data_IF_447845397404
#
_entry.id   IF_447845397404
#
_cell.length_a   1.000
_cell.length_b   1.000
_cell.length_c   1.000
_cell.angle_alpha   90.00
_cell.angle_beta   90.00
_cell.angle_gamma   90.00
#
_symmetry.space_group_name_H-M   'P 1'
#
loop_
_entity.id
_entity.type
_entity.pdbx_description
1 polymer ?
#
# COMPACT_ATOMS: atom_id res chain seq x y z
N UNK A 1 35.34 28.56 8.31
CA UNK A 1 34.92 27.29 7.20
C UNK A 1 35.04 26.59 7.72
N UNK A 2 36.62 25.90 8.30
CA UNK A 2 37.10 24.52 8.76
C UNK A 2 36.58 23.93 9.99
N UNK A 3 36.07 25.06 11.00
CA UNK A 3 35.68 24.66 12.01
C UNK A 3 34.58 23.58 12.07
N UNK A 4 33.85 24.06 11.26
CA UNK A 4 32.36 23.56 11.48
C UNK A 4 32.60 21.79 10.91
N UNK A 5 33.23 21.62 10.41
CA UNK A 5 33.75 20.29 9.64
C UNK A 5 34.03 19.65 10.83
N UNK A 6 34.84 20.08 11.89
CA UNK A 6 35.10 19.10 13.31
C UNK A 6 34.61 18.74 14.41
N UNK A 7 33.19 19.31 13.86
CA UNK A 7 32.15 18.95 15.01
C UNK A 7 31.00 17.68 14.45
N UNK A 8 31.00 17.77 13.19
CA UNK A 8 30.32 16.72 12.50
C UNK A 8 30.99 14.98 12.58
N UNK A 9 32.30 15.73 12.28
CA UNK A 9 33.31 13.90 12.62
C UNK A 9 32.99 13.31 14.05
N UNK A 10 33.12 14.51 15.13
CA UNK A 10 33.16 14.19 16.59
C UNK A 10 31.86 13.37 16.75
N UNK A 11 30.68 14.11 16.77
CA UNK A 11 29.40 13.09 16.45
C UNK A 11 28.99 11.98 15.64
N UNK A 12 29.57 12.13 14.81
CA UNK A 12 29.88 10.14 13.93
C UNK A 12 30.45 9.31 14.63
N UNK A 13 31.50 9.92 15.02
CA UNK A 13 32.47 9.11 16.16
C UNK A 13 31.67 8.51 17.92
N UNK A 14 31.03 9.41 17.98
CA UNK A 14 30.20 9.11 19.23
C UNK A 14 28.91 8.30 19.36
N UNK A 15 28.54 8.33 18.10
CA UNK A 15 27.19 7.66 17.51
C UNK A 15 27.51 6.02 17.48
N UNK A 16 28.85 5.94 17.00
CA UNK A 16 29.12 4.57 16.15
C UNK A 16 29.71 3.33 17.30
N UNK A 17 30.17 3.79 18.41
CA UNK A 17 30.45 3.04 19.63
C UNK A 17 30.07 2.87 20.74
N UNK A 18 28.77 3.34 20.61
CA UNK A 18 27.24 3.46 21.42
C UNK A 18 25.94 2.38 21.23
N UNK A 19 26.57 0.87 21.70
CA UNK A 19 25.51 0.01 21.76
C UNK A 19 24.88 -0.55 20.53
N UNK A 20 25.38 -2.19 19.80
CA UNK A 20 24.45 -3.10 19.66
C UNK A 20 23.21 -2.90 18.57
N UNK A 21 23.44 -3.57 17.80
CA UNK A 21 22.57 -4.16 17.01
C UNK A 21 21.16 -4.16 17.50
N UNK A 22 19.86 -3.19 16.78
CA UNK A 22 18.87 -3.67 16.92
C UNK A 22 17.98 -2.24 16.17
N UNK A 23 18.27 -1.48 15.43
CA UNK A 23 17.82 -1.02 14.22
C UNK A 23 17.14 -1.90 12.50
N UNK A 24 16.82 -2.91 13.06
CA UNK A 24 15.45 -3.35 12.39
C UNK A 24 14.19 -2.76 12.99
N UNK A 25 14.43 -1.89 12.08
CA UNK A 25 12.92 -1.22 11.90
C UNK A 25 11.90 -1.98 12.18
N UNK A 26 11.15 -2.55 13.04
CA UNK A 26 9.97 -3.14 13.40
C UNK A 26 8.89 -1.98 13.20
N UNK A 27 8.60 -2.15 12.04
CA UNK A 27 7.64 -1.43 10.77
C UNK A 27 6.27 -2.57 11.20
N UNK A 28 5.56 -2.27 12.29
CA UNK A 28 4.58 -2.26 13.06
C UNK A 28 3.48 -1.88 12.17
N UNK A 29 3.47 -2.33 10.72
CA UNK A 29 2.01 -1.43 9.72
C UNK A 29 1.00 -1.82 10.00
N UNK A 30 -0.12 -1.30 10.67
CA UNK A 30 -1.30 -1.17 10.58
C UNK A 30 -2.23 -1.73 9.63
N UNK A 31 -2.68 -3.16 9.71
CA UNK A 31 -3.41 -3.96 8.71
C UNK A 31 -4.25 -2.78 8.28
N UNK A 32 -4.00 -2.83 6.78
CA UNK A 32 -5.11 -2.32 5.81
C UNK A 32 -6.03 -2.90 5.26
N UNK A 33 -7.42 -3.04 5.45
CA UNK A 33 -8.33 -3.66 4.64
C UNK A 33 -8.28 -3.26 2.81
N UNK A 34 -8.54 -4.68 2.06
CA UNK A 34 -8.08 -4.22 0.70
C UNK A 34 -9.44 -5.11 0.11
N UNK A 35 -10.23 -4.66 -0.60
CA UNK A 35 -11.27 -5.36 -1.44
C UNK A 35 -10.24 -6.42 -2.66
N UNK A 36 -11.15 -7.57 -2.21
CA UNK A 36 -10.56 -8.85 -3.29
C UNK A 36 -11.33 -8.87 -4.19
N UNK A 37 -10.43 -9.09 -5.28
CA UNK A 37 -12.09 -9.61 -6.65
C UNK A 37 -10.86 -11.28 -6.92
N UNK A 38 -11.81 -12.41 -6.50
CA UNK A 38 -11.53 -13.15 -6.45
C UNK A 38 -11.44 -13.87 -7.97
N UNK A 39 -10.77 -14.50 -8.83
CA UNK A 39 -10.99 -15.00 -9.90
C UNK A 39 -10.53 -16.18 -10.69
N UNK A 40 -10.40 -16.77 -11.56
CA UNK A 40 -9.72 -17.91 -11.56
C UNK A 40 -8.91 -17.58 -13.19
N UNK A 41 -7.30 -18.57 -13.47
CA UNK A 41 -6.78 -18.21 -14.69
C UNK A 41 -7.36 -18.21 -15.93
N UNK A 42 -8.44 -19.22 -15.97
CA UNK A 42 -9.04 -19.30 -16.82
C UNK A 42 -10.34 -18.48 -17.60
N UNK A 43 -10.61 -17.59 -16.42
CA UNK A 43 -11.40 -16.53 -16.86
C UNK A 43 -10.83 -15.26 -17.72
N UNK A 44 -11.91 -15.13 -18.57
CA UNK A 44 -11.79 -13.70 -19.79
C UNK A 44 -11.97 -12.06 -18.71
N UNK A 45 -11.03 -11.57 -18.51
CA UNK A 45 -11.62 -10.09 -18.17
C UNK A 45 -11.38 -9.28 -19.26
N UNK A 46 -12.32 -8.90 -19.40
CA UNK A 46 -12.24 -7.47 -20.59
C UNK A 46 -12.29 -6.11 -18.94
N UNK A 47 -11.61 -4.70 -20.14
CA UNK A 47 -11.15 -3.74 -19.19
C UNK A 47 -12.60 -3.08 -18.89
N UNK A 48 -13.65 -3.39 -19.51
CA UNK A 48 -15.26 -3.12 -19.17
C UNK A 48 -15.55 -3.37 -17.97
N UNK A 49 -15.71 -4.79 -18.34
CA UNK A 49 -15.59 -5.38 -16.83
C UNK A 49 -15.19 -4.91 -15.17
N UNK A 50 -13.77 -5.03 -15.59
CA UNK A 50 -13.01 -4.42 -14.47
C UNK A 50 -13.25 -3.08 -14.25
N UNK A 51 -13.68 -1.81 -15.06
CA UNK A 51 -14.15 -0.67 -15.04
C UNK A 51 -15.41 -1.03 -13.96
N UNK A 52 -15.98 -1.72 -14.92
CA UNK A 52 -17.89 -1.92 -13.72
C UNK A 52 -17.46 -2.35 -11.92
N UNK A 53 -16.50 -2.89 -12.33
CA UNK A 53 -15.74 -3.33 -10.41
C UNK A 53 -15.90 -1.69 -10.28
N UNK A 54 -14.80 -1.46 -10.58
CA UNK A 54 -14.46 -0.04 -10.10
C UNK A 54 -15.32 1.10 -9.58
N UNK A 55 -16.55 0.92 -10.81
CA UNK A 55 -17.65 1.64 -10.43
C UNK A 55 -18.56 1.38 -9.16
N UNK A 56 -18.50 0.46 -8.83
CA UNK A 56 -19.18 -0.65 -7.68
C UNK A 56 -19.01 -0.04 -6.25
N UNK A 57 -17.57 -0.22 -6.13
CA UNK A 57 -17.06 -0.20 -4.42
C UNK A 57 -16.71 1.31 -4.63
N UNK A 58 -16.53 1.05 -3.09
CA UNK A 58 -15.81 2.58 -2.59
C UNK A 58 -14.13 2.74 -2.09
N UNK A 59 -13.69 3.43 -1.98
CA UNK A 59 -12.02 3.39 -2.16
C UNK A 59 -11.51 2.64 -0.92
N UNK A 60 -12.43 2.67 0.20
CA UNK A 60 -12.34 1.64 1.23
C UNK A 60 -12.94 0.74 1.75
N UNK A 61 -13.08 -0.61 1.55
CA UNK A 61 -13.75 -1.68 2.11
C UNK A 61 -14.74 -0.97 3.67
N UNK A 62 -16.33 -1.34 3.46
CA UNK A 62 -17.02 -0.80 4.17
C UNK A 62 -16.79 -2.02 5.64
N UNK A 63 -17.53 -1.99 6.56
CA UNK A 63 -17.16 -2.77 7.77
C UNK A 63 -16.22 -3.63 8.49
N UNK A 64 -14.74 -2.37 8.71
CA UNK A 64 -14.15 -2.02 9.37
C UNK A 64 -13.87 -0.85 10.60
N UNK A 65 -15.00 -0.16 10.37
CA UNK A 65 -15.28 0.93 10.94
C UNK A 65 -16.30 0.41 12.83
N UNK A 66 -16.21 -0.97 12.82
CA UNK A 66 -16.78 -0.96 13.96
C UNK A 66 -15.28 -0.92 15.09
N UNK A 67 -14.58 -0.62 15.09
CA UNK A 67 -13.10 -0.68 15.90
C UNK A 67 -13.22 0.89 16.09
N UNK A 68 -14.12 1.58 17.50
CA UNK A 68 -14.26 2.75 17.91
C UNK A 68 -12.65 3.81 17.80
N UNK A 69 -11.84 3.38 17.45
CA UNK A 69 -10.66 4.21 16.76
C UNK A 69 -10.69 4.21 15.25
N UNK A 70 -11.46 4.11 14.29
CA UNK A 70 -11.68 4.49 13.34
C UNK A 70 -11.50 6.03 12.61
N UNK A 71 -12.17 6.94 13.59
CA UNK A 71 -12.72 8.32 12.90
C UNK A 71 -11.48 9.04 12.94
N UNK A 72 -10.65 8.77 13.23
CA UNK A 72 -9.04 9.90 14.02
C UNK A 72 -8.42 9.47 12.98
N UNK A 73 -7.85 7.97 12.23
CA UNK A 73 -7.22 7.24 11.56
C UNK A 73 -6.36 8.40 10.47
N UNK A 74 -5.21 9.11 10.39
CA UNK A 74 -4.71 9.47 9.04
C UNK A 74 -5.11 8.95 7.88
N UNK A 75 -5.47 9.31 6.91
CA UNK A 75 -5.91 8.74 5.75
C UNK A 75 -4.05 7.95 5.19
N UNK A 76 -4.23 7.24 4.73
CA UNK A 76 -2.96 6.08 4.25
C UNK A 76 -2.36 7.05 2.85
N UNK A 77 -1.38 7.72 3.06
CA UNK A 77 -1.33 8.81 1.71
C UNK A 77 -0.31 8.02 0.62
N UNK A 78 -0.49 6.83 0.78
CA UNK A 78 -0.07 5.45 -0.21
C UNK A 78 -1.41 5.16 -0.75
N UNK A 79 -2.98 5.73 -0.37
CA UNK A 79 -3.56 5.59 -1.08
C UNK A 79 -4.73 6.34 -2.01
N UNK A 80 -4.32 6.61 -3.23
CA UNK A 80 -4.72 8.12 -3.57
C UNK A 80 -6.02 7.61 -4.89
N UNK A 81 -6.71 6.36 -4.83
CA UNK A 81 -7.36 5.81 -5.95
C UNK A 81 -8.05 4.61 -5.37
N UNK A 82 -8.54 4.59 -6.41
CA UNK A 82 -9.73 3.10 -5.38
C UNK A 82 -8.48 1.90 -6.30
N UNK A 83 -8.66 0.87 -5.63
CA UNK A 83 -7.63 -0.22 -5.54
C UNK A 83 -8.05 -1.81 -4.93
N UNK A 84 -8.00 -2.50 -6.12
CA UNK A 84 -8.70 -4.08 -5.87
C UNK A 84 -6.98 -5.23 -6.07
N UNK A 85 -7.14 -6.01 -4.61
CA UNK A 85 -6.66 -6.82 -4.76
C UNK A 85 -7.33 -8.62 -6.20
N UNK A 86 -6.88 -8.21 -7.01
CA UNK A 86 -7.21 -9.49 -8.20
C UNK A 86 -6.17 -10.62 -7.06
N UNK A 87 -7.24 -11.85 -6.89
CA UNK A 87 -6.78 -12.83 -6.12
C UNK A 87 -6.94 -14.20 -7.22
N UNK A 88 -6.06 -14.50 -8.09
CA UNK A 88 -6.49 -15.67 -9.31
C UNK A 88 -5.93 -16.83 -8.73
N UNK A 89 -6.76 -17.68 -8.94
CA UNK A 89 -6.58 -18.69 -8.60
C UNK A 89 -6.17 -19.98 -9.39
N UNK A 90 -5.31 -21.03 -10.16
CA UNK A 90 -4.81 -21.81 -11.14
C UNK A 90 -5.32 -23.65 -9.86
N UNK A 91 -5.29 -23.80 -10.82
CA UNK A 91 -5.73 -25.75 -10.89
C UNK A 91 -4.42 -26.64 -9.84
N UNK A 92 -3.11 -25.82 -9.78
CA UNK A 92 -1.88 -26.96 -9.23
C UNK A 92 -2.19 -26.06 -8.00
N UNK A 93 -3.33 -25.45 -7.10
CA UNK A 93 -3.36 -24.95 -5.96
C UNK A 93 -2.31 -23.58 -5.49
N UNK A 94 -1.86 -22.62 -6.86
CA UNK A 94 -1.15 -21.50 -6.81
C UNK A 94 -1.94 -20.30 -7.05
N UNK A 95 -1.92 -19.41 -6.02
CA UNK A 95 -3.16 -18.26 -6.08
C UNK A 95 -1.52 -16.87 -5.90
N UNK A 96 -2.22 -16.19 -7.29
CA UNK A 96 -1.24 -14.94 -7.60
C UNK A 96 -2.54 -13.64 -7.15
N UNK A 97 -1.35 -13.16 -6.81
CA UNK A 97 -2.15 -11.42 -6.02
C UNK A 97 -1.74 -10.32 -7.56
N UNK A 98 -2.27 -9.52 -7.47
CA UNK A 98 -1.87 -8.27 -8.33
C UNK A 98 -2.70 -6.97 -7.57
N UNK A 99 -2.28 -6.11 -7.33
CA UNK A 99 -2.62 -4.73 -6.82
C UNK A 99 -2.95 -4.02 -8.29
N UNK A 100 -4.56 -4.05 -8.01
CA UNK A 100 -4.85 -2.91 -9.40
C UNK A 100 -5.60 -1.47 -9.31
N UNK A 101 -5.07 -0.49 -9.70
CA UNK A 101 -5.38 0.55 -9.51
C UNK A 101 -6.21 1.02 -10.36
N UNK A 102 -7.61 2.08 -10.19
CA UNK A 102 -8.44 2.55 -10.99
C UNK A 102 -7.65 4.26 -11.83
N UNK A 103 -6.87 3.98 -12.63
CA UNK A 103 -6.21 4.59 -13.08
C UNK A 103 -6.77 6.17 -13.12
N UNK A 104 -5.34 7.49 -13.75
CA UNK A 104 -6.36 8.26 -13.83
C UNK A 104 -6.06 8.66 -15.15
N UNK A 105 -7.21 8.57 -16.18
CA UNK A 105 -7.28 9.09 -17.42
C UNK A 105 -6.61 10.81 -17.72
N UNK A 106 -5.56 10.90 -18.47
CA UNK A 106 -5.44 12.62 -18.87
C UNK A 106 -6.84 12.81 -19.33
N UNK A 107 -7.03 13.89 -18.72
CA UNK A 107 -8.45 14.84 -19.79
C UNK A 107 -8.04 14.87 -21.18
N UNK A 108 -8.97 14.80 -22.12
CA UNK A 108 -8.22 14.75 -23.68
C UNK A 108 -8.79 16.34 -23.69
N UNK A 109 -8.03 17.18 -24.16
CA UNK A 109 -8.15 18.43 -24.44
C UNK A 109 -8.87 18.47 -25.50
N UNK A 110 -10.53 19.30 -25.85
CA UNK A 110 -11.40 19.36 -26.74
C UNK A 110 -11.28 20.71 -27.55
#
# INVERSE_FOLDING_TARGET
>A
QIELLKRADRERTANKNAGGDSNALVVKADPEPEWILPTRLSETWTLRRLASVFNDISMVPPGLEFSSAEKDRPANPWRTTKRVVLATVDTDSTVVYYIIHDGVVKPRPN
#
